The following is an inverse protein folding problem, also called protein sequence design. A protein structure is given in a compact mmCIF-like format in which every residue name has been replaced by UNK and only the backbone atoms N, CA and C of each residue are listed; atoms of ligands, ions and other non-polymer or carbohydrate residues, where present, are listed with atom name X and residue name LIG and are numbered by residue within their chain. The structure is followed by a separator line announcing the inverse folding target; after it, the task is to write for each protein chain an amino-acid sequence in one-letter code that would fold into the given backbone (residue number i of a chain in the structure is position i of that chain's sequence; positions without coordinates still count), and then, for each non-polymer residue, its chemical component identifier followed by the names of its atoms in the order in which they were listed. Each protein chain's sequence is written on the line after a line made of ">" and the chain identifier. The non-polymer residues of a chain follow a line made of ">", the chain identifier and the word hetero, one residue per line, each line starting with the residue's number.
data_IF_150858299176
#
_entry.id   IF_150858299176
#
_cell.length_a   1.000
_cell.length_b   1.000
_cell.length_c   1.000
_cell.angle_alpha   90.00
_cell.angle_beta   90.00
_cell.angle_gamma   90.00
#
_symmetry.space_group_name_H-M   'P 1'
#
loop_
_entity.id
_entity.type
_entity.pdbx_description
1 polymer ?
#
# COMPACT_ATOMS: atom_id res chain seq x y z
N UNK A 1 -11.02 -18.69 -21.90
CA UNK A 1 -11.01 -19.70 -20.85
C UNK A 1 -10.92 -18.75 -19.48
N UNK A 2 -11.36 -18.34 -18.56
CA UNK A 2 -11.75 -17.34 -17.34
C UNK A 2 -10.78 -17.45 -16.46
N UNK A 3 -9.70 -16.72 -16.27
CA UNK A 3 -9.05 -16.43 -14.96
C UNK A 3 -10.01 -16.12 -13.95
N UNK A 4 -10.42 -17.13 -13.08
CA UNK A 4 -10.90 -16.90 -11.76
C UNK A 4 -10.68 -15.69 -11.27
N UNK A 5 -11.14 -14.69 -10.51
CA UNK A 5 -11.18 -13.70 -10.00
C UNK A 5 -10.15 -13.38 -9.06
N UNK A 6 -10.03 -14.77 -8.28
CA UNK A 6 -9.01 -14.97 -7.55
C UNK A 6 -7.40 -14.57 -8.09
N UNK A 7 -7.20 -14.57 -9.29
CA UNK A 7 -5.65 -14.32 -9.97
C UNK A 7 -5.94 -12.77 -10.16
N UNK A 8 -6.95 -12.01 -10.35
CA UNK A 8 -6.80 -10.51 -10.49
C UNK A 8 -6.59 -10.19 -9.23
N UNK A 9 -7.19 -10.64 -8.16
CA UNK A 9 -6.70 -10.09 -6.63
C UNK A 9 -5.79 -10.48 -6.27
N UNK A 10 -5.30 -11.02 -6.64
CA UNK A 10 -3.65 -12.01 -6.21
C UNK A 10 -2.19 -10.94 -7.03
N UNK A 11 -2.89 -10.04 -7.56
CA UNK A 11 -1.99 -8.67 -8.49
C UNK A 11 -2.26 -7.26 -7.70
N UNK A 12 -3.19 -7.11 -7.15
CA UNK A 12 -3.65 -5.83 -6.18
C UNK A 12 -2.57 -5.60 -4.78
N UNK A 13 -1.54 -6.05 -4.66
CA UNK A 13 -0.68 -5.55 -3.65
C UNK A 13 0.73 -5.70 -4.06
N UNK A 14 1.39 -4.81 -3.61
CA UNK A 14 2.79 -4.57 -4.12
C UNK A 14 3.75 -4.49 -3.01
N UNK A 15 4.94 -4.96 -2.50
CA UNK A 15 5.56 -4.55 -1.45
C UNK A 15 7.05 -4.36 -1.79
N UNK A 16 7.29 -3.64 -1.01
CA UNK A 16 8.63 -2.53 -1.52
C UNK A 16 9.85 -3.07 -0.31
N UNK A 17 10.68 -3.72 -0.59
CA UNK A 17 11.86 -3.84 -0.12
C UNK A 17 12.53 -2.95 0.12
N UNK A 18 13.78 -2.70 1.45
CA UNK A 18 15.09 -2.36 1.12
C UNK A 18 15.46 -1.65 2.52
N UNK A 19 16.60 -1.59 2.47
CA UNK A 19 17.68 -0.65 3.07
C UNK A 19 17.72 0.54 3.39
N UNK A 20 17.65 1.13 4.41
CA UNK A 20 17.09 2.68 5.01
C UNK A 20 18.21 3.92 4.78
N UNK A 21 19.26 3.71 3.66
CA UNK A 21 20.05 4.85 3.35
C UNK A 21 19.10 5.65 2.26
N UNK A 22 18.36 5.25 1.61
CA UNK A 22 17.67 6.32 1.34
C UNK A 22 15.66 6.37 1.58
N UNK A 23 15.58 6.19 2.88
CA UNK A 23 14.30 6.37 3.52
C UNK A 23 13.72 7.30 3.09
N UNK A 24 14.34 8.70 2.96
CA UNK A 24 13.54 9.87 2.99
C UNK A 24 13.24 10.33 1.50
N UNK A 25 13.91 9.54 0.53
CA UNK A 25 13.58 9.69 -1.29
C UNK A 25 12.55 8.88 -1.43
N UNK A 26 12.38 7.47 -1.05
CA UNK A 26 11.15 6.64 -0.89
C UNK A 26 10.07 7.15 -0.60
N UNK A 27 10.27 7.72 0.37
CA UNK A 27 8.89 8.80 0.87
C UNK A 27 8.20 9.74 0.02
N UNK A 28 9.03 10.08 -0.62
CA UNK A 28 8.85 10.89 -1.70
C UNK A 28 8.43 10.58 -3.38
N UNK A 29 9.19 9.33 -3.26
CA UNK A 29 8.53 8.23 -4.57
C UNK A 29 7.44 7.86 -4.36
N UNK A 30 7.04 7.71 -2.98
CA UNK A 30 6.29 7.06 -2.53
C UNK A 30 4.25 8.37 -3.18
N UNK A 31 4.69 9.29 -2.10
CA UNK A 31 3.99 10.50 -2.19
C UNK A 31 4.08 10.77 -4.37
N UNK A 32 4.70 10.99 -4.70
CA UNK A 32 4.32 11.34 -5.84
C UNK A 32 3.99 9.79 -7.06
N UNK A 33 3.83 9.24 -6.56
CA UNK A 33 3.06 7.18 -7.16
C UNK A 33 1.80 7.90 -6.78
N UNK A 34 1.28 8.19 -5.33
CA UNK A 34 -0.11 8.81 -4.47
C UNK A 34 -0.73 10.22 -5.53
N UNK A 35 0.19 10.89 -6.15
CA UNK A 35 -0.29 12.45 -6.36
C UNK A 35 -0.34 11.65 -8.28
N UNK A 36 0.54 10.54 -8.53
CA UNK A 36 -0.08 10.18 -10.40
C UNK A 36 -1.44 9.44 -10.60
N UNK A 37 -1.26 8.28 -8.65
CA UNK A 37 -2.91 8.11 -9.03
C UNK A 37 -4.02 8.55 -9.17
N UNK A 38 -3.68 9.82 -8.76
CA UNK A 38 -4.88 10.34 -8.26
C UNK A 38 -5.40 10.89 -9.96
N UNK A 39 -4.73 11.05 -10.48
CA UNK A 39 -4.49 11.73 -11.96
C UNK A 39 -5.78 10.59 -12.70
N UNK A 40 -5.46 9.46 -12.25
CA UNK A 40 -7.33 8.73 -13.32
C UNK A 40 -8.14 8.71 -12.25
N UNK A 41 -8.51 9.19 -11.30
CA UNK A 41 -10.11 9.46 -10.73
C UNK A 41 -9.67 9.04 -9.18
N UNK A 42 -9.27 8.10 -9.03
CA UNK A 42 -8.78 7.43 -7.79
C UNK A 42 -8.78 7.72 -6.64
N UNK A 43 -9.30 7.93 -5.31
CA UNK A 43 -8.97 8.31 -4.49
C UNK A 43 -8.03 7.70 -3.58
N UNK A 44 -6.71 8.18 -2.85
CA UNK A 44 -5.73 7.52 -2.33
C UNK A 44 -5.96 7.38 -0.95
N UNK A 45 -5.32 6.50 -0.16
CA UNK A 45 -5.64 6.35 0.97
C UNK A 45 -3.90 5.98 1.41
N UNK A 46 -3.54 7.19 2.22
CA UNK A 46 -2.15 7.05 2.40
C UNK A 46 -1.12 6.75 4.16
N UNK A 47 -1.37 5.46 4.57
CA UNK A 47 -1.20 5.17 5.95
C UNK A 47 0.79 5.81 6.51
N UNK A 48 0.54 6.36 7.34
CA UNK A 48 2.38 7.00 7.88
C UNK A 48 2.22 7.02 8.88
N UNK A 49 3.52 7.57 9.93
CA UNK A 49 3.51 7.15 11.57
C UNK A 49 3.81 8.64 11.60
N UNK A 50 3.97 9.81 10.70
CA UNK A 50 4.48 11.00 11.12
C UNK A 50 3.74 11.78 9.72
N UNK A 51 3.31 13.10 10.43
CA UNK A 51 2.62 14.46 9.69
C UNK A 51 3.97 14.17 8.15
N UNK A 52 3.56 14.57 7.06
CA UNK A 52 4.28 14.70 6.11
C UNK A 52 4.47 16.49 6.18
N UNK A 53 5.96 16.69 6.35
CA UNK A 53 6.60 17.67 7.24
C UNK A 53 7.19 18.29 5.85
N UNK A 54 7.32 18.05 4.61
CA UNK A 54 7.90 18.75 3.37
C UNK A 54 7.31 18.08 2.03
N UNK A 55 6.24 18.83 1.57
CA UNK A 55 5.56 18.30 0.00
C UNK A 55 6.68 20.16 -0.46
N UNK A 56 7.48 19.51 -1.45
CA UNK A 56 8.02 20.74 -2.12
C UNK A 56 7.54 21.88 -2.74
N UNK A 57 7.06 23.32 -2.58
CA UNK A 57 6.28 23.90 -2.90
C UNK A 57 5.74 23.83 -4.35
N UNK A 58 6.88 23.59 -4.62
CA UNK A 58 6.17 23.19 -6.69
C UNK A 58 5.09 22.24 -6.60
N UNK A 59 5.23 21.16 -6.08
CA UNK A 59 4.33 19.86 -5.95
C UNK A 59 2.77 20.28 -5.34
N UNK A 60 2.53 21.17 -4.09
CA UNK A 60 1.25 21.97 -3.47
C UNK A 60 1.02 23.16 -4.69
N UNK A 61 1.59 23.47 -5.33
CA UNK A 61 0.80 24.84 -6.12
C UNK A 61 0.36 24.11 -7.57
N UNK A 62 1.16 23.41 -7.95
CA UNK A 62 0.50 22.20 -9.40
C UNK A 62 -0.77 21.30 -9.25
N UNK A 63 -0.50 20.37 -7.88
CA UNK A 63 -1.60 19.61 -7.54
C UNK A 63 -2.58 19.84 -6.96
N UNK A 64 -3.10 20.70 -6.05
CA UNK A 64 -3.62 21.27 -5.16
C UNK A 64 -5.32 20.32 -5.00
N UNK A 65 -5.31 20.29 -6.15
CA UNK A 65 -7.08 19.56 -6.28
C UNK A 65 -6.63 18.27 -6.28
N UNK A 66 -5.84 17.71 -6.65
CA UNK A 66 -5.38 16.22 -6.82
C UNK A 66 -4.76 15.83 -5.15
N UNK A 67 -4.31 16.60 -4.27
CA UNK A 67 -3.95 16.64 -2.84
C UNK A 67 -5.66 16.31 -2.04
N UNK A 68 -6.84 16.81 -2.81
CA UNK A 68 -7.85 16.43 -1.98
C UNK A 68 -8.43 15.24 -2.03
N UNK A 69 -7.70 14.51 -2.79
CA UNK A 69 -7.97 12.85 -3.40
C UNK A 69 -6.71 12.19 -2.87
N UNK A 70 -6.50 12.63 -1.89
CA UNK A 70 -5.23 12.16 -0.51
C UNK A 70 -5.82 12.07 0.55
N UNK A 71 -6.12 10.93 1.02
CA UNK A 71 -6.30 10.89 2.64
C UNK A 71 -5.48 10.41 3.41
N UNK A 72 -4.64 10.91 4.01
CA UNK A 72 -3.81 10.84 5.16
C UNK A 72 -3.72 10.06 6.46
N UNK A 73 -3.53 9.03 6.66
CA UNK A 73 -3.90 8.24 8.05
C UNK A 73 -2.86 8.11 8.31
N UNK A 74 -2.83 9.00 9.61
CA UNK A 74 -1.78 9.03 10.78
C UNK A 74 -1.95 7.79 11.87
N UNK A 75 -1.17 7.06 12.06
CA UNK A 75 -1.05 5.63 12.65
C UNK A 75 0.27 4.97 13.07
N UNK A 76 0.58 5.13 14.74
CA UNK A 76 1.76 4.97 15.62
C UNK A 76 1.68 3.73 15.54
N UNK A 77 0.56 2.40 15.78
CA UNK A 77 1.34 1.61 16.41
C UNK A 77 0.14 0.53 15.24
N UNK A 78 0.66 -0.74 15.05
CA UNK A 78 -0.20 -1.90 14.37
C UNK A 78 -1.76 -1.69 14.31
N UNK A 79 -2.37 -1.88 15.92
CA UNK A 79 -3.65 -2.06 16.40
C UNK A 79 -4.21 -0.83 15.58
N UNK A 80 -3.72 0.18 15.94
CA UNK A 80 -4.38 1.90 15.08
C UNK A 80 -4.56 1.32 13.77
N UNK A 81 -3.99 0.69 12.89
CA UNK A 81 -3.55 0.71 11.70
C UNK A 81 -4.96 -0.65 11.70
N UNK A 82 -5.03 -1.68 11.72
CA UNK A 82 -5.89 -2.64 11.71
C UNK A 82 -7.16 -2.10 12.04
N UNK A 83 -7.48 -1.27 12.92
CA UNK A 83 -8.74 -0.52 13.31
C UNK A 83 -9.14 0.19 12.36
N UNK A 84 -8.58 0.88 11.48
CA UNK A 84 -8.42 1.31 10.53
C UNK A 84 -9.00 0.95 9.15
N UNK A 85 -8.12 -0.13 8.81
CA UNK A 85 -8.00 -1.25 7.97
C UNK A 85 -9.80 -1.51 7.68
N UNK A 86 -10.11 -2.15 9.27
CA UNK A 86 -11.53 -2.98 9.11
C UNK A 86 -13.24 -1.71 9.18
N UNK A 87 -12.52 -0.31 9.67
CA UNK A 87 -13.06 0.56 9.36
C UNK A 87 -13.22 1.20 7.69
N UNK A 88 -12.23 1.28 7.11
CA UNK A 88 -12.59 1.46 5.16
C UNK A 88 -13.29 0.72 4.85
N UNK A 89 -13.32 -1.01 5.20
CA UNK A 89 -14.57 -2.08 4.43
C UNK A 89 -15.87 -2.16 4.92
N UNK A 90 -15.97 -1.13 6.03
CA UNK A 90 -17.81 -0.49 5.78
C UNK A 90 -17.74 0.45 4.88
N UNK A 91 -16.83 1.44 4.49
CA UNK A 91 -17.30 2.60 3.25
C UNK A 91 -18.25 2.67 2.08
N UNK A 92 -19.01 3.25 2.47
CA UNK A 92 -19.95 3.10 1.33
C UNK A 92 -19.84 4.29 0.46
N UNK A 93 -19.01 5.38 0.72
CA UNK A 93 -18.76 6.33 0.05
C UNK A 93 -17.26 6.84 -0.07
N UNK A 94 -16.78 7.13 -0.58
CA UNK A 94 -15.39 7.71 -0.56
C UNK A 94 -14.42 6.52 -0.46
N UNK A 95 -14.32 5.35 -1.50
CA UNK A 95 -13.80 4.46 -1.46
C UNK A 95 -12.79 4.75 -2.00
N UNK A 96 -11.28 4.13 -1.63
CA UNK A 96 -10.04 4.01 -2.32
C UNK A 96 -9.66 3.10 -3.42
N UNK A 97 -9.36 3.52 -4.42
CA UNK A 97 -8.58 2.80 -5.56
C UNK A 97 -6.96 2.85 -5.28
N UNK A 98 -6.48 2.99 -4.30
CA UNK A 98 -4.94 2.90 -3.59
C UNK A 98 -4.78 3.34 -2.53
N UNK A 99 -4.35 2.10 -1.73
CA UNK A 99 -4.07 2.14 -0.38
C UNK A 99 -2.10 1.79 -0.50
N UNK A 100 -1.52 3.15 0.14
CA UNK A 100 -0.35 3.71 0.54
C UNK A 100 0.13 2.78 2.25
N UNK A 101 0.31 1.88 2.55
CA UNK A 101 0.84 1.76 3.83
C UNK A 101 2.81 2.09 3.72
N UNK A 102 3.36 2.86 4.26
CA UNK A 102 4.56 3.65 4.43
C UNK A 102 5.26 2.82 5.71
N UNK A 103 6.24 2.46 5.50
CA UNK A 103 7.33 1.55 6.69
C UNK A 103 6.46 1.05 7.11
N UNK A 104 5.49 -0.27 7.03
CA UNK A 104 5.09 -1.60 7.76
C UNK A 104 5.35 -1.53 8.97
N UNK A 105 6.84 -2.16 8.72
CA UNK A 105 7.76 -2.74 9.59
C UNK A 105 7.87 -1.88 10.90
N UNK A 106 8.17 -0.47 10.90
CA UNK A 106 7.87 0.42 11.86
C UNK A 106 6.67 0.46 13.17
N UNK A 107 5.57 0.30 12.09
CA UNK A 107 3.96 0.01 12.94
C UNK A 107 4.56 -0.85 14.43
N UNK A 108 5.12 -1.27 14.24
CA UNK A 108 5.69 -2.77 15.48
C UNK A 108 6.32 -2.09 16.11
N UNK A 109 6.10 -1.42 16.95
CA UNK A 109 6.36 -0.94 18.48
C UNK A 109 5.36 -0.83 19.23
N UNK A 110 4.65 -1.97 20.01
CA UNK A 110 3.25 -1.42 20.95
C UNK A 110 4.34 -1.80 22.35
N UNK A 111 5.25 -2.56 22.25
CA UNK A 111 5.97 -3.04 23.57
C UNK A 111 7.47 -3.74 23.11
N UNK A 112 8.45 -3.40 23.01
CA UNK A 112 9.59 -3.71 23.09
C UNK A 112 10.37 -5.03 23.61
N UNK A 113 9.57 -5.61 24.76
CA UNK A 113 9.28 -6.88 25.41
C UNK A 113 8.71 -7.99 24.42
N UNK A 114 7.55 -7.63 23.49
CA UNK A 114 6.88 -8.81 23.02
C UNK A 114 7.86 -9.62 22.01
N UNK A 115 7.34 -11.16 22.51
CA UNK A 115 8.57 -11.87 21.88
C UNK A 115 7.83 -11.98 20.29
N UNK A 116 9.36 -12.52 19.65
CA UNK A 116 9.19 -12.14 17.71
C UNK A 116 8.18 -12.44 17.15
N UNK A 117 8.12 -14.06 17.54
CA UNK A 117 6.58 -14.61 17.28
C UNK A 117 5.22 -13.49 17.50
N UNK A 118 4.74 -12.88 18.41
CA UNK A 118 3.85 -11.93 18.71
C UNK A 118 3.62 -11.06 17.52
N UNK A 119 4.89 -10.05 17.34
CA UNK A 119 5.32 -9.02 16.18
C UNK A 119 4.85 -9.71 14.81
N UNK A 120 5.51 -10.70 14.61
CA UNK A 120 5.43 -11.64 13.15
C UNK A 120 3.81 -12.05 12.95
N UNK A 121 3.09 -12.74 14.07
CA UNK A 121 1.80 -12.55 14.17
C UNK A 121 0.99 -11.40 13.57
N UNK A 122 0.75 -10.03 14.61
CA UNK A 122 0.61 -8.71 14.22
C UNK A 122 0.74 -8.24 12.78
N UNK A 123 2.04 -8.74 12.24
CA UNK A 123 2.41 -8.40 10.63
C UNK A 123 1.82 -9.39 9.83
N UNK A 124 1.28 -10.61 9.74
CA UNK A 124 0.56 -11.31 9.25
C UNK A 124 -0.50 -10.88 9.07
N UNK A 125 -1.38 -10.74 10.56
CA UNK A 125 -2.42 -10.48 10.57
C UNK A 125 -3.01 -9.02 9.96
N UNK A 126 -2.18 -8.03 9.56
CA UNK A 126 -2.12 -6.89 9.36
C UNK A 126 -2.17 -6.78 7.63
N UNK A 127 -1.70 -7.87 7.25
CA UNK A 127 -0.99 -8.08 5.71
C UNK A 127 -2.33 -8.75 5.11
N UNK A 128 -3.33 -9.53 5.87
CA UNK A 128 -4.22 -10.02 5.24
C UNK A 128 -5.37 -9.50 5.55
N UNK A 129 -5.32 -8.91 6.62
CA UNK A 129 -6.84 -7.59 7.07
C UNK A 129 -6.83 -6.68 5.55
N UNK A 130 -5.29 -6.45 5.08
CA UNK A 130 -5.11 -5.37 4.34
C UNK A 130 -5.60 -6.01 2.60
N UNK A 131 -5.35 -7.54 2.39
CA UNK A 131 -5.62 -7.75 1.36
C UNK A 131 -7.03 -8.03 1.25
N UNK A 132 -8.19 -8.68 2.68
CA UNK A 132 -9.36 -8.87 2.54
C UNK A 132 -9.85 -7.30 2.23
N UNK A 133 -9.31 -6.52 2.95
CA UNK A 133 -9.59 -4.91 2.55
C UNK A 133 -9.63 -4.52 1.31
N UNK A 134 -8.83 -4.74 0.44
CA UNK A 134 -8.58 -4.85 -0.87
C UNK A 134 -9.74 -5.35 -1.68
N UNK A 135 -9.80 -6.60 -1.58
CA UNK A 135 -10.77 -7.53 -1.46
C UNK A 135 -12.53 -6.97 -1.86
N UNK A 136 -12.53 -6.80 -0.67
CA UNK A 136 -14.03 -6.13 0.08
C UNK A 136 -13.98 -4.92 -1.02
N UNK A 137 -13.31 -3.83 -1.01
CA UNK A 137 -13.31 -2.38 -1.86
C UNK A 137 -14.01 -3.14 -3.46
N UNK A 138 -12.66 -4.20 -3.88
CA UNK A 138 -12.95 -4.34 -5.26
C UNK A 138 -13.96 -4.96 -5.22
N UNK A 139 -14.56 -5.53 -4.67
CA UNK A 139 -15.84 -6.11 -5.30
C UNK A 139 -17.24 -5.47 -4.89
N UNK A 140 -17.02 -4.43 -4.08
CA UNK A 140 -18.33 -3.34 -3.65
C UNK A 140 -17.93 -2.48 -4.68
N UNK A 141 -17.18 -1.82 -5.35
CA UNK A 141 -16.71 -1.20 -6.31
C UNK A 141 -17.09 -1.47 -8.54
N UNK A 142 -17.07 -2.87 -8.14
CA UNK A 142 -16.87 -3.56 -9.96
C UNK A 142 -15.80 -2.51 -10.04
N UNK A 143 -14.55 -1.92 -9.74
CA UNK A 143 -13.35 -2.01 -10.02
C UNK A 143 -11.84 -2.08 -9.23
N UNK A 144 -11.30 -1.96 -9.67
CA UNK A 144 -9.69 -2.35 -8.97
C UNK A 144 -9.24 -1.33 -7.29
N UNK A 145 -9.09 -1.40 -6.73
CA UNK A 145 -8.55 -1.31 -5.35
C UNK A 145 -6.73 -2.07 -5.19
N UNK A 146 -6.40 -1.24 -4.99
CA UNK A 146 -4.44 -1.71 -5.51
C UNK A 146 -3.84 -1.48 -4.05
N UNK A 147 -2.56 -1.60 -3.76
CA UNK A 147 -2.26 -1.22 -2.76
C UNK A 147 0.12 -1.71 -2.72
N UNK A 148 0.34 -0.28 -2.02
CA UNK A 148 1.57 -0.02 -2.19
C UNK A 148 1.56 -0.35 -0.48
N UNK A 149 2.98 -1.38 0.13
CA UNK A 149 3.52 -1.46 1.05
C UNK A 149 4.67 -1.61 0.91
N UNK A 150 5.38 -0.35 1.68
CA UNK A 150 7.08 -0.43 2.10
C UNK A 150 7.60 -0.62 3.29
N UNK A 151 8.73 -1.03 3.03
CA UNK A 151 9.43 -1.65 4.44
C UNK A 151 10.56 -1.23 4.59
N UNK A 152 11.10 -0.67 5.90
CA UNK A 152 12.07 0.06 6.19
C UNK A 152 13.19 -0.27 6.26
N UNK A 153 13.44 -1.58 6.94
CA UNK A 153 14.28 -1.98 7.44
C UNK A 153 13.84 -3.62 7.48
N UNK A 154 13.46 -4.13 7.40
CA UNK A 154 12.18 -5.53 7.60
C UNK A 154 13.70 -6.70 6.74
N UNK A 155 13.86 -7.59 7.25
CA UNK A 155 14.34 -8.43 6.76
C UNK A 155 13.69 -9.76 6.91
N UNK A 156 13.68 -10.92 5.28
CA UNK A 156 12.98 -12.08 5.27
C UNK A 156 13.06 -12.82 6.54
N UNK A 157 13.35 -13.10 7.69
CA UNK A 157 13.54 -13.44 8.60
C UNK A 157 12.23 -12.97 9.70
N UNK A 158 11.78 -12.16 9.11
CA UNK A 158 10.93 -11.36 10.32
C UNK A 158 9.53 -11.18 10.04
N UNK A 159 9.18 -11.14 9.04
CA UNK A 159 7.68 -11.57 8.75
C UNK A 159 7.74 -12.85 8.13
N UNK A 160 6.67 -13.52 7.82
CA UNK A 160 6.62 -14.90 6.84
C UNK A 160 5.81 -14.40 5.51
N UNK A 161 6.78 -13.74 5.16
CA UNK A 161 6.93 -13.40 3.93
C UNK A 161 6.32 -14.27 2.75
N UNK A 162 6.54 -15.91 3.03
CA UNK A 162 6.56 -16.85 1.91
C UNK A 162 5.13 -16.99 1.93
N UNK A 163 4.30 -16.67 3.15
CA UNK A 163 2.68 -16.68 2.41
C UNK A 163 2.31 -15.75 2.08
N UNK A 164 2.76 -14.68 1.46
CA UNK A 164 2.73 -13.43 0.41
C UNK A 164 3.46 -13.62 -0.46
N UNK A 165 4.83 -14.21 -0.68
CA UNK A 165 5.79 -14.05 -1.64
C UNK A 165 4.63 -14.88 -2.72
N UNK A 166 4.12 -15.73 -2.73
CA UNK A 166 3.47 -16.99 -3.83
C UNK A 166 2.81 -16.05 -4.32
N UNK A 167 1.66 -15.04 -3.70
CA UNK A 167 0.86 -14.26 -4.18
C UNK A 167 0.97 -12.93 -4.76
N UNK A 168 1.69 -12.05 -4.33
CA UNK A 168 1.75 -10.59 -4.33
C UNK A 168 3.53 -10.14 -5.05
N UNK A 169 3.04 -9.25 -5.66
CA UNK A 169 4.55 -8.24 -6.51
C UNK A 169 5.42 -8.07 -5.41
N UNK A 170 6.75 -7.92 -5.18
CA UNK A 170 7.58 -7.74 -4.44
C UNK A 170 8.43 -6.98 -5.18
N UNK A 171 8.74 -5.68 -4.85
CA UNK A 171 10.25 -5.37 -6.04
C UNK A 171 11.10 -4.53 -4.61
N UNK A 172 12.59 -4.63 -4.95
CA UNK A 172 13.85 -4.12 -4.22
C UNK A 172 13.88 -2.73 -4.50
N UNK A 173 14.25 -2.00 -3.38
CA UNK A 173 14.03 -0.66 -3.19
C UNK A 173 15.20 -0.21 -4.28
N UNK A 174 16.28 -0.74 -4.24
CA UNK A 174 17.60 -0.43 -4.82
C UNK A 174 16.76 -0.77 -6.89
N UNK A 175 15.48 -0.95 -7.10
CA UNK A 175 15.56 -1.11 -8.63
C UNK A 175 13.55 0.18 -8.41
N UNK A 176 13.92 1.42 -7.31
CA UNK A 176 13.16 1.99 -7.62
C UNK A 176 14.46 3.30 -7.73
N UNK A 177 13.96 4.16 -8.80
CA UNK A 177 14.27 5.35 -8.89
C UNK A 177 13.50 6.36 -8.75
N UNK A 178 12.07 5.90 -9.94
CA UNK A 178 11.26 7.27 -9.51
C UNK A 178 9.92 6.10 -9.55
N UNK A 179 8.73 7.14 -9.22
CA UNK A 179 7.23 6.19 -9.52
C UNK A 179 6.80 5.94 -10.71
N UNK A 180 7.61 6.26 -11.79
CA UNK A 180 7.18 5.05 -12.70
C UNK A 180 7.67 3.55 -12.43
N UNK A 181 8.68 3.38 -11.75
CA UNK A 181 8.85 2.28 -11.73
C UNK A 181 7.98 1.34 -10.84
N UNK A 182 7.25 1.90 -10.09
CA UNK A 182 6.39 1.14 -9.37
C UNK A 182 4.86 1.56 -10.09
N UNK A 183 4.33 2.50 -10.92
CA UNK A 183 2.88 2.54 -11.44
C UNK A 183 3.07 1.73 -12.87
N UNK A 184 4.50 1.27 -13.08
CA UNK A 184 4.15 0.26 -14.34
C UNK A 184 4.02 -0.87 -13.92
N UNK A 185 4.86 -1.42 -12.41
CA UNK A 185 4.21 -2.65 -12.36
C UNK A 185 2.99 -2.83 -11.66
N UNK A 186 2.01 -1.74 -11.09
CA UNK A 186 0.69 -1.76 -10.69
C UNK A 186 -0.62 -1.52 -11.66
N UNK A 187 -0.15 -1.17 -13.09
CA UNK A 187 -0.80 -0.65 -14.06
C UNK A 187 -0.54 -2.74 -15.61
N UNK A 188 0.89 -2.75 -15.13
CA UNK A 188 0.70 -4.53 -15.79
C UNK A 188 -0.68 -5.36 -14.74
N UNK A 189 -0.67 -5.16 -13.49
CA UNK A 189 -1.52 -6.03 -12.61
C UNK A 189 -3.06 -5.38 -13.66
N UNK A 190 -3.38 -4.21 -13.85
CA UNK A 190 -4.92 -3.48 -14.19
C UNK A 190 -4.93 -3.49 -15.64
N UNK A 191 -3.94 -4.02 -16.92
CA UNK A 191 -4.24 -4.06 -17.71
C UNK A 191 -4.21 -5.72 -18.07
N UNK A 192 -4.16 -6.41 -17.29
CA UNK A 192 -4.30 -7.89 -17.12
C UNK A 192 -5.60 -8.61 -16.56
N UNK A 193 -6.26 -7.47 -16.13
CA UNK A 193 -7.73 -7.38 -16.10
C UNK A 193 -8.51 -7.39 -17.19
N UNK A 194 -8.25 -5.75 -17.72
CA UNK A 194 -8.94 -5.25 -18.92
C UNK A 194 -8.85 -6.32 -20.28
N UNK A 195 -7.59 -7.04 -20.29
CA UNK A 195 -7.81 -7.72 -21.70
C UNK A 195 -8.48 -8.69 -21.62
N UNK A 196 -8.92 -9.09 -20.25
CA UNK A 196 -9.63 -10.36 -20.22
C UNK A 196 -11.41 -10.35 -20.19
N UNK A 197 -11.71 -8.95 -19.82
CA UNK A 197 -13.61 -8.74 -19.66
C UNK A 197 -14.04 -9.05 -21.44
N UNK A 198 -14.83 -9.86 -20.66
CA UNK A 198 -15.80 -10.01 -22.45
C UNK A 198 -16.67 -8.63 -22.84
#
# INVERSE_FOLDING_TARGET
>A
MALPMEHALRRSMLLIRGQPDKSDHLQDILFDAAIKYTHTGFRVLFFTQKPIERVATSIREQFSDLFKMITFIYVQTIDAALKRLLDIQRWTNCVPGLIIVESFDLLTTSNPNDAQNKQDFQRALFLATLADTIRTISINQKGTCNSIVSLNYGTMATVPFELYYREHNVLDVSHINESSDILSIMMENEHSIESNLP
#
